data_IF_441729575072
#
_entry.id   IF_441729575072
#
_cell.length_a   1.000
_cell.length_b   1.000
_cell.length_c   1.000
_cell.angle_alpha   90.00
_cell.angle_beta   90.00
_cell.angle_gamma   90.00
#
_symmetry.space_group_name_H-M   'P 1'
#
loop_
_entity.id
_entity.type
_entity.pdbx_description
1 polymer ?
#
# COMPACT_ATOMS: atom_id res chain seq x y z
N UNK A 1 -4.67 9.93 -27.09
CA UNK A 1 -5.18 9.27 -26.64
C UNK A 1 -4.58 9.02 -25.08
N UNK A 2 -4.98 9.61 -24.03
CA UNK A 2 -4.28 8.68 -22.57
C UNK A 2 -5.00 8.20 -22.07
N UNK A 3 -3.86 6.46 -21.50
CA UNK A 3 -4.85 5.72 -20.91
C UNK A 3 -5.36 5.87 -19.68
N UNK A 4 -6.49 5.60 -19.29
CA UNK A 4 -7.31 5.68 -18.17
C UNK A 4 -7.37 4.67 -17.78
N UNK A 5 -6.65 4.72 -16.31
CA UNK A 5 -6.64 3.38 -15.26
C UNK A 5 -7.57 3.65 -14.46
N UNK A 6 -8.57 2.58 -13.67
CA UNK A 6 -9.72 2.86 -12.76
C UNK A 6 -9.33 1.39 -11.90
N UNK A 7 -8.82 1.96 -10.45
CA UNK A 7 -8.72 1.22 -9.54
C UNK A 7 -9.91 1.41 -8.33
N UNK A 8 -10.21 0.07 -7.88
CA UNK A 8 -10.92 0.39 -6.54
C UNK A 8 -10.85 -0.08 -5.52
N UNK A 9 -10.61 0.18 -4.41
CA UNK A 9 -9.81 -0.54 -3.17
C UNK A 9 -9.69 0.47 -1.95
N UNK A 10 -8.45 0.58 -1.10
CA UNK A 10 -8.64 1.21 0.29
C UNK A 10 -6.92 1.46 0.22
N UNK A 11 -6.38 2.83 -0.07
CA UNK A 11 -4.93 2.99 0.67
C UNK A 11 -4.99 3.32 1.95
N UNK A 12 -4.33 2.28 2.35
CA UNK A 12 -3.63 3.25 4.06
C UNK A 12 -2.23 3.35 3.95
N UNK A 13 -1.97 4.60 4.37
CA UNK A 13 -0.65 5.36 5.11
C UNK A 13 -0.17 5.08 6.48
N UNK A 14 0.83 4.57 6.97
CA UNK A 14 1.19 4.01 8.01
C UNK A 14 2.50 4.88 8.61
N UNK A 15 2.75 5.58 9.31
CA UNK A 15 3.74 6.01 10.23
C UNK A 15 4.35 5.74 11.49
N UNK A 16 5.68 5.48 11.52
CA UNK A 16 5.84 4.32 13.01
C UNK A 16 6.83 5.32 13.84
N UNK A 17 7.37 5.13 14.62
CA UNK A 17 8.28 5.79 16.02
C UNK A 17 9.50 5.94 15.10
N UNK A 18 10.29 4.56 14.91
CA UNK A 18 11.53 4.36 14.16
C UNK A 18 11.46 4.89 12.78
N UNK A 19 10.60 5.80 12.29
CA UNK A 19 10.74 6.28 11.21
C UNK A 19 10.24 5.32 9.68
N UNK A 20 9.90 4.35 9.92
CA UNK A 20 9.46 3.54 8.98
C UNK A 20 8.02 3.72 8.46
N UNK A 21 7.57 4.21 7.33
CA UNK A 21 6.80 4.53 6.72
C UNK A 21 6.42 3.62 5.59
N UNK A 22 5.37 3.26 5.60
CA UNK A 22 4.62 2.22 4.63
C UNK A 22 2.98 3.04 4.44
N UNK A 23 2.83 2.67 2.65
CA UNK A 23 1.67 2.85 2.16
C UNK A 23 1.27 1.72 1.23
N UNK A 24 0.28 0.93 1.79
CA UNK A 24 -0.68 -0.03 1.53
C UNK A 24 -1.64 -0.13 0.77
N UNK A 25 -1.61 -0.58 -0.55
CA UNK A 25 -2.63 -0.69 -1.18
C UNK A 25 -3.37 -1.92 -0.87
N UNK A 26 -4.80 -1.72 -1.28
CA UNK A 26 -5.78 -3.33 -1.16
C UNK A 26 -7.22 -3.01 -2.17
N UNK A 27 -6.29 -3.50 -3.01
CA UNK A 27 -7.39 -3.12 -4.24
C UNK A 27 -8.25 -4.46 -4.95
N UNK A 28 -9.50 -4.31 -4.30
CA UNK A 28 -10.65 -5.16 -4.60
C UNK A 28 -11.19 -5.36 -6.30
N UNK A 29 -10.73 -4.32 -7.53
CA UNK A 29 -10.95 -4.23 -8.42
C UNK A 29 -10.02 -3.43 -9.43
N UNK A 30 -9.52 -3.83 -10.48
CA UNK A 30 -8.43 -3.10 -11.13
C UNK A 30 -7.94 -3.75 -12.38
N UNK A 31 -7.36 -3.54 -12.97
CA UNK A 31 -7.20 -3.56 -14.79
C UNK A 31 -5.87 -4.74 -14.74
N UNK A 32 -5.47 -5.21 -13.31
CA UNK A 32 -4.69 -6.56 -12.96
C UNK A 32 -5.39 -7.81 -12.29
N UNK A 33 -6.89 -7.55 -12.03
CA UNK A 33 -7.58 -8.29 -10.68
C UNK A 33 -7.34 -7.64 -9.47
N UNK A 34 -7.81 -8.09 -8.16
CA UNK A 34 -7.73 -8.00 -7.37
C UNK A 34 -6.51 -8.37 -6.63
N UNK A 35 -5.61 -7.25 -5.96
CA UNK A 35 -4.22 -7.45 -5.71
C UNK A 35 -4.10 -6.57 -4.45
N UNK A 36 -2.56 -6.55 -3.86
CA UNK A 36 -2.13 -6.02 -2.98
C UNK A 36 -0.81 -5.73 -2.71
N UNK A 37 -0.29 -4.49 -2.79
CA UNK A 37 0.84 -4.17 -2.62
C UNK A 37 1.54 -3.07 -1.57
N UNK A 38 2.46 -2.60 -0.92
CA UNK A 38 3.11 -2.27 -0.32
C UNK A 38 4.10 -1.23 -0.69
N UNK A 39 4.48 0.01 -0.67
CA UNK A 39 5.41 1.10 -0.77
C UNK A 39 5.97 1.50 0.90
N UNK A 40 7.07 1.19 0.99
CA UNK A 40 7.91 1.77 2.09
C UNK A 40 8.87 2.26 2.49
N UNK A 41 9.30 3.28 3.21
CA UNK A 41 10.41 3.84 3.13
C UNK A 41 11.14 3.91 4.56
N UNK A 42 12.50 3.19 4.42
CA UNK A 42 13.12 3.30 5.68
C UNK A 42 13.45 4.62 6.10
N UNK A 43 13.75 4.14 7.36
CA UNK A 43 14.59 5.46 8.18
C UNK A 43 15.64 6.41 7.41
N UNK A 44 16.05 5.40 7.03
CA UNK A 44 17.33 6.09 5.60
C UNK A 44 17.46 7.06 4.24
N UNK A 45 15.34 6.82 4.12
CA UNK A 45 14.79 7.42 3.16
C UNK A 45 14.97 6.28 2.10
N UNK A 46 15.61 5.67 2.05
CA UNK A 46 15.13 3.83 0.77
C UNK A 46 13.81 3.71 0.78
N UNK A 47 13.34 3.52 -0.36
CA UNK A 47 12.07 3.53 -0.99
C UNK A 47 12.03 1.98 -1.54
N UNK A 48 11.56 1.25 -0.77
CA UNK A 48 10.96 -0.28 -1.53
C UNK A 48 9.34 -0.59 -1.89
N UNK A 49 9.57 -1.11 -2.78
CA UNK A 49 8.39 -1.59 -3.51
C UNK A 49 8.01 -3.06 -3.51
N UNK A 50 6.85 -3.97 -2.96
CA UNK A 50 6.76 -5.10 -2.50
C UNK A 50 5.41 -5.42 -3.12
N UNK A 51 5.21 -6.01 -4.25
CA UNK A 51 4.23 -6.11 -5.46
C UNK A 51 3.77 -7.61 -5.95
N UNK A 52 2.99 -7.92 -5.69
CA UNK A 52 2.71 -9.13 -5.91
C UNK A 52 3.08 -10.23 -7.15
N UNK A 53 3.06 -9.49 -8.28
CA UNK A 53 3.68 -9.46 -9.47
C UNK A 53 4.26 -8.74 -10.38
N UNK A 54 5.11 -9.21 -11.81
CA UNK A 54 5.52 -8.40 -12.21
C UNK A 54 4.90 -7.35 -12.97
N UNK A 55 4.25 -7.80 -13.52
CA UNK A 55 3.07 -6.72 -13.83
C UNK A 55 2.87 -5.12 -13.67
N UNK A 56 2.56 -5.98 -12.08
CA UNK A 56 1.57 -5.01 -10.89
C UNK A 56 3.63 -4.06 -10.52
N UNK A 57 4.18 -4.21 -10.55
CA UNK A 57 5.59 -4.13 -10.08
C UNK A 57 5.61 -2.84 -11.34
N UNK A 58 6.00 -3.30 -12.52
CA UNK A 58 6.20 -2.32 -13.44
C UNK A 58 5.53 -1.03 -13.94
N UNK A 59 4.23 -1.63 -13.28
CA UNK A 59 2.95 -0.34 -13.56
C UNK A 59 3.38 0.24 -12.62
N UNK A 60 3.65 -0.15 -11.60
CA UNK A 60 3.46 1.42 -10.33
C UNK A 60 5.10 1.91 -10.22
N UNK A 61 5.89 1.14 -10.76
CA UNK A 61 7.17 1.51 -11.24
C UNK A 61 7.66 2.53 -12.04
N UNK A 62 6.55 1.98 -12.94
CA UNK A 62 6.48 3.17 -14.05
C UNK A 62 5.79 4.75 -13.72
N UNK A 63 5.05 4.78 -12.60
CA UNK A 63 4.48 5.70 -11.95
C UNK A 63 5.12 6.37 -11.40
N UNK A 64 6.17 5.80 -10.17
CA UNK A 64 6.87 6.66 -8.87
C UNK A 64 7.98 5.69 -8.75
N UNK A 65 9.13 6.50 -8.33
CA UNK A 65 10.38 6.20 -8.51
C UNK A 65 10.54 5.43 -6.90
N UNK A 66 11.50 3.95 -7.42
CA UNK A 66 11.76 3.07 -6.11
C UNK A 66 13.28 3.24 -6.33
N UNK A 67 13.80 2.67 -4.82
CA UNK A 67 15.38 2.57 -4.97
C UNK A 67 15.59 1.20 -5.60
N UNK A 68 14.29 0.25 -4.44
CA UNK A 68 14.05 -1.31 -5.14
C UNK A 68 12.66 -1.56 -5.19
N UNK A 69 12.95 -2.71 -5.91
CA UNK A 69 11.52 -3.22 -6.42
C UNK A 69 11.68 -4.73 -6.09
N UNK A 70 10.61 -5.09 -5.53
CA UNK A 70 10.83 -6.77 -5.18
C UNK A 70 9.29 -7.34 -5.37
N UNK A 71 9.54 -8.28 -6.06
CA UNK A 71 8.18 -8.73 -6.46
C UNK A 71 7.80 -10.30 -5.49
N UNK A 72 7.61 -10.30 -4.11
CA UNK A 72 6.68 -11.33 -3.28
C UNK A 72 5.25 -11.44 -3.52
N UNK A 73 4.83 -12.61 -2.90
CA UNK A 73 3.67 -12.45 -2.13
C UNK A 73 3.06 -11.68 -1.30
N UNK A 74 2.14 -10.74 -1.46
CA UNK A 74 1.43 -9.53 -0.84
C UNK A 74 0.12 -9.61 -0.31
N UNK A 75 -0.62 -10.25 0.92
CA UNK A 75 -1.36 -10.91 1.14
C UNK A 75 -1.53 -9.50 1.97
N UNK A 76 -2.68 -8.23 2.10
CA UNK A 76 -3.83 -7.75 2.54
C UNK A 76 -4.65 -7.63 2.90
N UNK A 77 -4.90 -8.02 4.65
CA UNK A 77 -6.97 -8.06 4.56
C UNK A 77 -7.10 -6.53 5.83
N UNK A 78 -8.75 -5.81 5.08
CA UNK A 78 -8.90 -4.88 5.87
C UNK A 78 -9.97 -5.41 6.57
N UNK A 79 -10.00 -5.75 7.50
CA UNK A 79 -11.72 -5.69 8.32
C UNK A 79 -11.81 -4.19 9.19
N UNK A 80 -13.10 -4.40 9.32
CA UNK A 80 -13.40 -3.20 10.46
C UNK A 80 -12.39 -2.82 11.71
N UNK A 81 -12.04 -1.69 11.19
CA UNK A 81 -10.68 -1.09 12.69
C UNK A 81 -9.60 -1.74 12.44
N UNK A 82 -9.13 -2.89 11.26
CA UNK A 82 -7.74 -3.71 11.97
C UNK A 82 -7.56 -3.72 10.19
N UNK A 83 -6.23 -3.78 9.92
CA UNK A 83 -5.26 -4.04 8.69
C UNK A 83 -4.62 -5.21 9.26
N UNK A 84 -4.29 -6.02 8.90
CA UNK A 84 -3.29 -7.05 8.25
C UNK A 84 -2.53 -7.20 7.11
N UNK A 85 -1.17 -6.90 7.18
CA UNK A 85 -0.73 -7.55 6.07
C UNK A 85 0.72 -8.50 6.22
N UNK A 86 0.76 -9.26 5.19
CA UNK A 86 1.99 -10.94 4.97
C UNK A 86 2.41 -10.09 3.54
N UNK A 87 3.89 -9.52 3.73
CA UNK A 87 4.53 -9.24 2.49
C UNK A 87 6.06 -9.85 2.15
N UNK A 88 6.02 -10.95 2.68
CA UNK A 88 7.22 -11.97 2.40
C UNK A 88 8.05 -11.18 4.17
N UNK A 89 9.35 -10.78 3.51
CA UNK A 89 9.74 -10.04 4.95
C UNK A 89 9.22 -8.86 6.28
N UNK A 90 8.00 -8.64 5.37
CA UNK A 90 7.23 -7.85 5.69
C UNK A 90 6.45 -7.97 6.61
N UNK A 91 5.74 -7.76 8.17
CA UNK A 91 4.36 -8.25 8.73
C UNK A 91 3.77 -6.81 9.72
N UNK A 92 3.06 -6.78 8.99
CA UNK A 92 1.93 -5.16 9.63
C UNK A 92 0.50 -6.04 9.96
N UNK A 93 0.40 -5.39 11.36
CA UNK A 93 -0.80 -5.60 11.84
C UNK A 93 -0.66 -3.77 12.56
N UNK A 94 -2.28 -3.38 12.17
CA UNK A 94 -2.33 -1.80 12.54
C UNK A 94 -3.83 -1.72 12.96
N UNK A 95 -4.34 -1.36 14.03
CA UNK A 95 -5.65 -0.66 14.32
C UNK A 95 -5.64 0.76 13.59
N UNK A 96 -6.71 0.76 13.02
CA UNK A 96 -7.97 1.46 12.28
C UNK A 96 -8.57 2.72 13.51
N UNK A 97 -8.37 3.76 13.73
CA UNK A 97 -8.94 4.72 14.59
C UNK A 97 -10.28 5.34 13.68
N UNK A 98 -11.45 5.35 14.43
CA UNK A 98 -12.36 6.09 14.15
C UNK A 98 -12.05 7.32 13.25
N UNK A 99 -13.26 8.01 12.24
CA UNK A 99 -12.77 9.47 12.09
C UNK A 99 -12.22 10.16 13.09
N UNK A 100 -12.08 11.32 13.19
CA UNK A 100 -11.30 12.29 14.31
C UNK A 100 -12.30 13.53 14.51
N UNK A 101 -12.64 14.04 15.30
CA UNK A 101 -13.11 15.47 15.40
C UNK A 101 -13.66 16.53 14.23
N UNK A 102 -12.02 16.42 13.88
CA UNK A 102 -11.71 17.47 12.84
C UNK A 102 -11.99 16.95 11.63
N UNK A 103 -11.97 15.72 11.69
CA UNK A 103 -12.30 14.86 10.06
C UNK A 103 -13.80 14.81 10.55
N UNK A 104 -14.60 14.89 10.95
CA UNK A 104 -16.16 15.17 10.74
C UNK A 104 -16.70 16.55 11.03
N UNK A 105 -15.76 17.45 11.08
CA UNK A 105 -16.20 19.05 10.86
C UNK A 105 -16.26 19.50 9.26
N UNK A 106 -14.71 18.83 8.89
CA UNK A 106 -14.19 19.06 7.50
C UNK A 106 -14.73 17.90 6.61
N UNK A 107 -15.73 18.28 5.72
CA UNK A 107 -16.21 17.12 4.52
C UNK A 107 -16.05 18.02 3.55
#
# INVERSE_FOLDING_TARGET
MGTRWIFDGHIAGIGTASGLRLVVGVWKSSPFGPFSDVMLQEPSGHRLLLAPGAEVADFIAGTYTFDEVRVVKVHATLAPGHLTVDAGPLAISARLGGRSLLGHALR
#
